data_IF_411902612190
#
_entry.id   IF_411902612190
#
_cell.length_a   1.000
_cell.length_b   1.000
_cell.length_c   1.000
_cell.angle_alpha   90.00
_cell.angle_beta   90.00
_cell.angle_gamma   90.00
#
_symmetry.space_group_name_H-M   'P 1'
#
loop_
_entity.id
_entity.type
_entity.pdbx_description
1 polymer ?
#
# COMPACT_ATOMS: atom_id res chain seq x y z
N UNK A 1 14.88 7.80 7.08
CA UNK A 1 13.69 8.83 7.59
C UNK A 1 13.96 9.35 9.07
N UNK A 2 13.57 11.14 8.28
CA UNK A 2 13.93 11.98 9.84
C UNK A 2 12.69 11.19 10.79
N UNK A 3 12.74 12.25 12.33
CA UNK A 3 11.82 11.99 12.87
C UNK A 3 10.76 12.47 12.57
N UNK A 4 10.33 13.88 11.64
CA UNK A 4 9.15 14.52 11.10
C UNK A 4 8.26 13.55 10.33
N UNK A 5 8.97 13.16 9.00
CA UNK A 5 8.51 12.42 8.86
C UNK A 5 7.76 11.51 9.19
N UNK A 6 8.65 10.52 10.34
CA UNK A 6 7.70 9.54 11.20
C UNK A 6 6.30 9.85 12.07
N UNK A 7 6.75 11.04 12.56
CA UNK A 7 4.93 11.52 13.17
C UNK A 7 3.93 11.89 12.13
N UNK A 8 4.84 12.60 10.67
CA UNK A 8 3.77 12.89 9.82
C UNK A 8 2.97 11.46 9.42
N UNK A 9 3.49 10.18 9.08
CA UNK A 9 3.27 8.96 9.24
C UNK A 9 2.50 8.33 10.32
N UNK A 10 2.99 8.71 11.31
CA UNK A 10 1.81 8.12 12.38
C UNK A 10 0.74 9.26 12.23
N UNK A 11 0.52 10.16 12.05
CA UNK A 11 -0.70 11.10 11.82
C UNK A 11 -1.74 11.09 11.03
N UNK A 12 -0.83 10.49 9.82
CA UNK A 12 -1.65 10.39 8.60
C UNK A 12 -2.79 8.69 9.22
N UNK A 13 -1.58 7.61 9.46
CA UNK A 13 -2.61 6.44 10.42
C UNK A 13 -3.63 6.79 11.22
N UNK A 14 -3.36 7.67 12.45
CA UNK A 14 -4.73 7.82 13.09
C UNK A 14 -5.91 8.58 12.77
N UNK A 15 -5.57 9.29 11.64
CA UNK A 15 -6.41 10.03 10.57
C UNK A 15 -7.44 8.65 10.04
N UNK A 16 -6.70 8.37 9.14
CA UNK A 16 -7.37 7.25 8.87
C UNK A 16 -8.03 6.00 9.41
N UNK A 17 -7.69 5.66 10.77
CA UNK A 17 -8.43 5.18 11.96
C UNK A 17 -9.81 5.71 12.45
N UNK A 18 -9.39 6.83 12.79
CA UNK A 18 -10.88 7.68 13.53
C UNK A 18 -11.85 8.01 12.34
N UNK A 19 -11.32 8.16 10.90
CA UNK A 19 -12.26 8.21 9.86
C UNK A 19 -13.26 7.03 9.45
N UNK A 20 -12.60 5.36 10.24
CA UNK A 20 -12.97 4.68 9.96
C UNK A 20 -14.24 4.43 11.11
N UNK A 21 -13.73 4.97 12.02
CA UNK A 21 -14.38 4.88 13.60
C UNK A 21 -15.79 5.40 13.30
N UNK A 22 -15.35 7.25 12.85
CA UNK A 22 -16.70 8.16 12.66
C UNK A 22 -17.75 7.59 11.63
N UNK A 23 -17.08 6.89 10.33
CA UNK A 23 -18.26 5.83 9.98
C UNK A 23 -19.24 4.82 10.31
N UNK A 24 -18.42 4.28 10.87
CA UNK A 24 -19.53 3.08 11.88
C UNK A 24 -20.09 3.88 13.04
N UNK A 25 -19.74 5.19 13.70
CA UNK A 25 -20.67 5.64 14.72
C UNK A 25 -21.65 6.45 14.09
N UNK A 26 -21.37 7.00 13.04
CA UNK A 26 -22.91 7.45 11.96
C UNK A 26 -23.45 6.36 11.76
N UNK A 27 -23.19 5.60 11.06
CA UNK A 27 -24.10 4.26 10.28
C UNK A 27 -24.89 3.80 12.08
N UNK A 28 -23.97 3.40 13.14
CA UNK A 28 -25.12 3.44 14.11
C UNK A 28 -25.98 4.08 14.71
N UNK A 29 -25.36 5.67 14.95
CA UNK A 29 -26.46 6.91 15.53
C UNK A 29 -27.85 6.82 14.44
N UNK A 30 -27.34 6.69 12.66
CA UNK A 30 -28.82 6.55 12.22
C UNK A 30 -29.52 5.55 11.91
N UNK A 31 -29.43 4.53 12.96
CA UNK A 31 -30.15 3.15 13.01
C UNK A 31 -30.08 2.41 11.87
N UNK A 32 -28.45 2.41 11.07
CA UNK A 32 -28.11 1.04 10.27
C UNK A 32 -26.50 0.29 10.61
N UNK A 33 -27.23 -0.75 11.83
CA UNK A 33 -26.50 -1.38 12.09
C UNK A 33 -25.73 -3.04 11.26
N UNK A 34 -26.61 -3.38 10.24
CA UNK A 34 -26.48 -3.76 9.25
C UNK A 34 -25.24 -3.57 8.44
N UNK A 35 -25.05 -2.25 7.88
CA UNK A 35 -24.60 -1.56 7.04
C UNK A 35 -23.37 -1.04 7.76
N UNK A 36 -23.26 -0.67 9.32
CA UNK A 36 -21.64 -0.87 10.12
C UNK A 36 -21.48 -2.04 10.21
N UNK A 37 -21.97 -3.09 10.36
CA UNK A 37 -21.34 -4.26 10.32
C UNK A 37 -20.43 -4.57 8.96
N UNK A 38 -21.15 -4.61 8.03
CA UNK A 38 -20.25 -4.32 6.41
C UNK A 38 -18.86 -3.44 6.37
N UNK A 39 -19.28 -2.17 6.82
CA UNK A 39 -18.60 -1.18 7.03
C UNK A 39 -17.10 -1.87 7.91
N UNK A 40 -17.72 -2.12 8.99
CA UNK A 40 -16.52 -2.59 9.93
C UNK A 40 -15.59 -3.77 9.66
N UNK A 41 -16.16 -4.66 8.68
CA UNK A 41 -15.49 -5.68 8.09
C UNK A 41 -14.39 -5.07 7.06
N UNK A 42 -14.56 -4.23 6.15
CA UNK A 42 -13.72 -2.94 5.26
C UNK A 42 -12.80 -3.06 6.02
N UNK A 43 -13.19 -2.12 7.66
CA UNK A 43 -11.94 -1.50 8.16
C UNK A 43 -11.32 -2.49 8.79
N UNK A 44 -11.35 -3.53 9.68
CA UNK A 44 -10.73 -4.31 9.66
C UNK A 44 -9.97 -5.26 8.69
N UNK A 45 -10.31 -5.38 7.38
CA UNK A 45 -9.36 -5.35 6.37
C UNK A 45 -8.49 -5.05 5.67
N UNK A 46 -9.16 -3.14 5.93
CA UNK A 46 -7.56 -2.07 5.77
C UNK A 46 -6.83 -2.75 6.72
N UNK A 47 -6.59 -2.48 8.25
CA UNK A 47 -5.80 -2.98 9.19
C UNK A 47 -4.94 -4.18 9.74
N UNK A 48 -5.75 -5.25 8.49
CA UNK A 48 -5.06 -6.41 8.50
C UNK A 48 -3.98 -6.40 6.93
N UNK A 49 -4.41 -5.53 6.65
CA UNK A 49 -3.23 -5.36 5.06
C UNK A 49 -2.61 -4.46 5.77
N UNK A 50 -2.37 -3.75 6.14
CA UNK A 50 -1.32 -3.01 6.72
C UNK A 50 -0.64 -3.55 7.89
N UNK A 51 -0.96 -4.11 8.39
CA UNK A 51 -0.14 -5.04 9.50
C UNK A 51 0.22 -6.36 8.77
N UNK A 52 0.31 -6.74 7.57
CA UNK A 52 0.80 -7.41 6.79
C UNK A 52 1.83 -6.95 6.46
N UNK A 53 1.71 -5.92 5.86
CA UNK A 53 2.70 -5.20 4.75
C UNK A 53 3.87 -4.85 6.21
N UNK A 54 3.57 -3.99 7.28
CA UNK A 54 4.69 -3.44 7.76
C UNK A 54 4.97 -4.55 8.61
N UNK A 55 4.20 -5.46 8.93
CA UNK A 55 5.41 -6.71 9.96
C UNK A 55 5.44 -7.80 9.75
N UNK A 56 4.66 -8.27 8.14
CA UNK A 56 5.01 -9.46 7.50
C UNK A 56 6.40 -9.91 6.62
N UNK A 57 7.01 -8.56 6.45
CA UNK A 57 7.92 -8.71 5.61
C UNK A 57 9.10 -8.04 6.27
N UNK A 58 10.68 -8.30 4.93
CA UNK A 58 11.56 -6.77 5.63
C UNK A 58 11.08 -5.43 5.71
N UNK A 59 11.94 -4.71 6.66
CA UNK A 59 11.09 -3.56 7.04
C UNK A 59 11.62 -2.30 5.77
N UNK A 60 12.34 -2.15 4.86
CA UNK A 60 12.06 -0.98 3.66
C UNK A 60 11.67 -1.97 2.74
N UNK A 61 11.27 -3.16 2.73
CA UNK A 61 9.79 -3.16 1.22
C UNK A 61 8.54 -3.37 2.41
N UNK A 62 8.42 -3.73 3.30
CA UNK A 62 7.24 -3.50 3.76
C UNK A 62 6.70 -1.88 3.69
N UNK A 63 7.59 -0.71 3.78
CA UNK A 63 7.62 0.15 4.17
C UNK A 63 7.45 0.92 2.67
N UNK A 64 8.20 0.04 1.67
CA UNK A 64 7.75 0.80 0.49
C UNK A 64 6.28 0.16 -0.36
N UNK A 65 6.11 -0.99 0.00
CA UNK A 65 4.66 -1.37 -0.46
C UNK A 65 3.49 -0.79 0.65
N UNK A 66 3.93 -0.22 1.62
CA UNK A 66 2.81 0.22 2.49
C UNK A 66 2.52 2.01 1.98
N UNK A 67 3.75 2.67 1.33
CA UNK A 67 3.70 4.11 0.63
C UNK A 67 2.75 3.77 -0.24
N UNK A 68 3.36 2.84 -1.54
CA UNK A 68 2.33 2.75 -2.66
C UNK A 68 0.92 1.91 -2.40
N UNK A 69 0.56 1.22 -1.43
CA UNK A 69 -0.80 1.11 -1.51
C UNK A 69 -1.47 2.26 -0.63
N UNK A 70 -0.73 3.51 -0.10
CA UNK A 70 -1.36 4.48 0.71
C UNK A 70 -1.52 5.20 -0.86
N UNK A 71 -1.00 5.14 -1.78
CA UNK A 71 -0.55 6.67 -2.52
C UNK A 71 -2.17 5.92 -4.10
N UNK A 72 -1.97 4.51 -4.07
CA UNK A 72 -2.65 4.34 -5.35
C UNK A 72 -3.99 4.31 -5.10
N UNK A 73 -4.47 4.17 -3.42
CA UNK A 73 -5.60 4.46 -3.03
C UNK A 73 -6.31 5.80 -3.84
N UNK A 74 -5.89 6.87 -3.40
CA UNK A 74 -5.67 7.98 -4.03
C UNK A 74 -6.66 8.46 -5.29
N UNK A 75 -6.06 7.16 -6.37
CA UNK A 75 -7.00 7.00 -7.94
C UNK A 75 -8.31 5.98 -7.45
N UNK A 76 -8.72 5.88 -6.37
CA UNK A 76 -9.63 5.20 -6.37
C UNK A 76 -9.72 3.66 -7.01
N UNK A 77 -8.20 2.95 -6.85
CA UNK A 77 -7.58 2.19 -6.76
C UNK A 77 -7.73 0.97 -5.81
N UNK A 78 -8.38 -0.18 -5.61
CA UNK A 78 -8.01 -1.30 -4.44
C UNK A 78 -7.33 -1.89 -4.86
N UNK A 79 -6.22 -2.21 -3.82
CA UNK A 79 -5.11 -3.58 -4.01
C UNK A 79 -5.36 -4.01 -3.11
N UNK A 80 -5.06 -4.97 -3.92
CA UNK A 80 -5.63 -6.86 -3.12
C UNK A 80 -3.94 -7.28 -3.54
N UNK A 81 -2.89 -7.88 -2.44
CA UNK A 81 -1.56 -8.27 -2.51
C UNK A 81 -2.11 -9.65 -2.54
N UNK A 82 -1.99 -10.50 -3.82
CA UNK A 82 -2.13 -11.61 -3.72
C UNK A 82 -0.64 -12.71 -3.48
N UNK A 83 0.37 -11.76 -3.75
CA UNK A 83 1.87 -12.60 -3.57
C UNK A 83 2.65 -11.98 -3.66
N UNK A 84 3.75 -12.19 -2.33
CA UNK A 84 4.67 -11.66 -2.08
C UNK A 84 5.85 -12.42 -1.87
N UNK A 85 6.57 -12.10 -2.89
CA UNK A 85 8.18 -13.06 -2.83
C UNK A 85 8.96 -12.03 -2.07
N UNK A 86 9.93 -12.44 -1.40
CA UNK A 86 11.08 -11.88 -1.02
C UNK A 86 12.09 -12.50 -1.08
N UNK A 87 13.47 -12.09 -1.71
CA UNK A 87 14.73 -12.56 -1.34
C UNK A 87 15.61 -12.11 -1.11
N UNK A 88 16.16 -12.06 -0.33
CA UNK A 88 17.54 -10.71 0.13
C UNK A 88 18.50 -11.80 0.25
N UNK A 89 20.19 -11.60 0.56
CA UNK A 89 20.78 -12.15 0.44
C UNK A 89 21.50 -11.37 1.75
N UNK A 90 21.38 -10.52 2.04
CA UNK A 90 21.61 -9.43 3.05
C UNK A 90 20.78 -8.59 3.83
N UNK A 91 20.71 -8.09 4.93
CA UNK A 91 20.00 -7.19 5.88
C UNK A 91 19.97 -5.74 4.95
N UNK A 92 18.94 -5.32 4.32
CA UNK A 92 18.77 -3.86 3.47
C UNK A 92 19.41 -3.15 3.85
N UNK A 93 20.44 -2.29 3.94
CA UNK A 93 20.59 -0.45 4.25
C UNK A 93 19.63 0.13 4.27
N UNK A 94 18.95 0.48 5.63
CA UNK A 94 17.85 1.70 5.24
C UNK A 94 18.56 3.09 5.08
N UNK A 95 19.65 3.51 4.35
CA UNK A 95 20.11 4.98 3.97
C UNK A 95 19.31 5.06 2.67
N UNK A 96 18.79 4.36 1.79
CA UNK A 96 18.44 4.78 0.23
C UNK A 96 16.70 4.92 0.37
N UNK A 97 16.21 5.60 1.51
CA UNK A 97 14.80 6.10 1.19
C UNK A 97 13.94 6.84 1.01
N UNK A 98 14.30 7.23 -0.65
CA UNK A 98 13.86 8.45 -1.58
C UNK A 98 13.29 7.53 -1.91
N UNK A 99 12.32 6.80 -2.39
CA UNK A 99 11.41 6.18 -3.06
C UNK A 99 10.65 6.79 -3.86
N UNK A 100 11.03 7.19 -5.31
CA UNK A 100 10.36 8.27 -5.99
C UNK A 100 8.96 6.93 -6.40
N UNK A 101 8.14 6.66 -6.16
CA UNK A 101 6.81 6.00 -6.41
C UNK A 101 5.80 6.65 -6.90
N UNK A 102 5.92 7.87 -7.54
CA UNK A 102 4.93 8.81 -8.33
C UNK A 102 4.83 8.00 -9.89
N UNK A 103 5.56 7.68 -10.22
CA UNK A 103 5.51 6.88 -11.77
C UNK A 103 4.91 5.77 -11.49
N UNK A 104 5.01 4.89 -10.55
CA UNK A 104 4.36 3.59 -10.59
C UNK A 104 3.18 3.83 -9.78
N UNK A 105 2.73 4.83 -9.32
CA UNK A 105 1.32 4.92 -8.70
C UNK A 105 0.33 5.49 -9.84
N UNK A 106 1.03 7.13 -10.39
CA UNK A 106 0.37 7.18 -11.54
C UNK A 106 0.04 6.42 -12.59
N UNK A 107 0.48 5.44 -13.24
CA UNK A 107 0.95 4.08 -13.93
C UNK A 107 -0.44 3.47 -13.54
N UNK A 108 -0.34 2.99 -12.46
CA UNK A 108 -1.47 1.93 -11.83
C UNK A 108 -2.78 2.99 -11.73
N UNK A 109 -2.96 4.07 -11.52
CA UNK A 109 -4.02 5.03 -11.25
C UNK A 109 -4.32 5.24 -12.80
N UNK A 110 -4.08 6.03 -13.67
CA UNK A 110 -4.15 5.66 -15.06
C UNK A 110 -4.68 4.13 -15.61
N UNK A 111 -3.88 3.24 -15.30
CA UNK A 111 -4.51 1.71 -15.68
C UNK A 111 -5.44 1.38 -15.50
N UNK A 112 -5.88 1.45 -14.42
CA UNK A 112 -6.85 0.86 -13.17
C UNK A 112 -7.89 1.85 -11.83
N UNK A 113 -8.34 2.88 -12.55
CA UNK A 113 -8.96 3.85 -11.91
C UNK A 113 -10.46 3.19 -11.19
N UNK A 114 -10.82 3.07 -10.23
CA UNK A 114 -11.92 2.87 -10.43
C UNK A 114 -12.16 1.35 -9.98
N UNK A 115 -11.58 0.66 -10.12
CA UNK A 115 -10.86 -1.20 -9.68
C UNK A 115 -10.38 -2.18 -8.86
N UNK A 116 -10.66 -2.90 -8.94
CA UNK A 116 -10.02 -3.88 -7.77
C UNK A 116 -8.47 -4.46 -8.57
N UNK A 117 -7.16 -4.08 -8.02
CA UNK A 117 -6.20 -4.76 -8.66
C UNK A 117 -5.95 -5.93 -7.68
N UNK A 118 -5.23 -6.97 -8.49
CA UNK A 118 -4.18 -7.88 -7.60
C UNK A 118 -3.03 -7.57 -8.24
N UNK A 119 -2.44 -7.21 -7.04
CA UNK A 119 -0.76 -7.16 -7.15
C UNK A 119 -0.16 -8.03 -6.71
N UNK A 120 1.27 -8.34 -7.37
CA UNK A 120 2.06 -9.63 -7.11
C UNK A 120 3.48 -8.74 -7.06
N UNK A 121 4.05 -9.02 -6.39
CA UNK A 121 5.61 -8.98 -5.39
C UNK A 121 6.50 -9.60 -5.97
N UNK A 122 7.59 -9.30 -6.56
CA UNK A 122 9.16 -9.89 -6.46
C UNK A 122 9.86 -8.77 -5.97
N UNK A 123 10.67 -9.24 -4.83
CA UNK A 123 11.87 -8.12 -4.30
C UNK A 123 12.94 -9.21 -4.34
N UNK A 124 13.75 -8.26 -4.78
CA UNK A 124 15.31 -8.89 -4.59
C UNK A 124 16.20 -7.88 -4.11
N UNK A 125 17.29 -7.98 -3.94
CA UNK A 125 18.35 -6.98 -3.20
C UNK A 125 18.85 -5.79 -4.32
N UNK A 126 18.27 -5.72 -5.51
CA UNK A 126 18.62 -4.71 -6.27
C UNK A 126 17.39 -4.01 -6.84
N UNK A 127 16.09 -4.92 -6.97
CA UNK A 127 14.85 -4.53 -7.76
C UNK A 127 13.39 -5.12 -7.29
N UNK A 128 12.30 -4.65 -7.22
CA UNK A 128 11.18 -4.71 -6.88
C UNK A 128 10.32 -4.83 -8.28
N UNK A 129 9.87 -6.13 -8.44
CA UNK A 129 8.84 -5.87 -9.42
C UNK A 129 7.60 -6.12 -8.96
N UNK A 130 6.94 -5.20 -9.49
CA UNK A 130 5.21 -5.08 -9.16
C UNK A 130 4.23 -5.73 -10.31
N UNK A 131 3.77 -7.03 -10.00
CA UNK A 131 2.43 -7.69 -11.19
C UNK A 131 1.34 -7.01 -11.00
N UNK A 132 0.72 -5.91 -11.64
CA UNK A 132 -0.54 -5.59 -11.27
C UNK A 132 -1.36 -5.80 -12.57
N UNK A 133 -2.55 -7.12 -12.48
CA UNK A 133 -3.19 -7.30 -12.71
C UNK A 133 -5.00 -7.04 -12.68
N UNK A 134 -6.04 -6.49 -13.17
CA UNK A 134 -7.53 -6.27 -13.02
C UNK A 134 -7.94 -5.79 -14.69
N UNK A 135 -9.36 -5.79 -14.51
CA UNK A 135 -10.20 -5.71 -16.04
C UNK A 135 -9.63 -6.06 -17.26
N UNK A 136 -8.97 -7.70 -16.80
CA UNK A 136 -8.53 -8.28 -18.23
C UNK A 136 -7.08 -7.14 -18.67
N UNK A 137 -6.76 -6.38 -18.07
CA UNK A 137 -5.32 -5.91 -18.51
C UNK A 137 -4.19 -6.10 -17.31
N UNK A 138 -2.89 -6.42 -17.81
CA UNK A 138 -1.83 -6.72 -16.91
C UNK A 138 -0.87 -6.05 -17.11
N UNK A 139 -0.03 -5.28 -15.99
CA UNK A 139 0.97 -3.91 -15.93
C UNK A 139 2.48 -4.82 -15.28
N UNK A 140 3.37 -4.36 -15.50
CA UNK A 140 4.75 -4.87 -14.78
C UNK A 140 5.56 -3.75 -14.59
N UNK A 141 5.86 -3.53 -13.37
CA UNK A 141 6.46 -2.08 -13.40
C UNK A 141 7.48 -2.87 -12.16
N UNK A 142 8.48 -2.13 -12.84
CA UNK A 142 9.93 -2.68 -12.21
C UNK A 142 10.59 -1.30 -11.85
N UNK A 143 11.15 -1.48 -10.17
CA UNK A 143 11.17 -0.52 -9.60
C UNK A 143 13.09 -0.77 -9.20
N UNK A 144 13.99 -0.52 -10.00
CA UNK A 144 15.60 -0.24 -9.25
C UNK A 144 15.65 0.60 -8.45
N UNK A 145 16.43 -0.38 -7.24
CA UNK A 145 17.12 0.28 -5.63
C UNK A 145 18.32 0.79 -6.06
N UNK A 146 18.50 0.34 -7.37
CA UNK A 146 20.44 0.63 -7.25
C UNK A 146 20.71 1.81 -7.93
N UNK A 147 19.59 2.56 -8.43
CA UNK A 147 20.13 4.08 -9.22
C UNK A 147 19.19 5.12 -8.71
N UNK A 148 19.91 5.51 -8.03
CA UNK A 148 19.56 7.09 -7.99
C UNK A 148 20.31 7.70 -8.90
N UNK A 149 19.57 7.50 -10.31
CA UNK A 149 19.70 8.35 -11.68
C UNK A 149 18.93 7.48 -12.42
N UNK A 150 17.60 8.24 -13.06
CA UNK A 150 17.06 8.85 -13.91
C UNK A 150 17.71 8.37 -15.35
N UNK A 151 17.16 6.98 -15.80
CA UNK A 151 17.66 7.17 -17.68
C UNK A 151 16.45 6.60 -18.25
#
# INVERSE_FOLDING_TARGET
MKAEEVIWFLDCQRHDYLNHLQVISGLLELGQPARAREYLKEALRFIETERMLLKGHEPELGLFLYRFWQKVRAFEVDVKFVRIEETFEDQLSGENLVYDLDSIVEEIGRSFSGSLVEVSVLATDCLICLLASGRGKRLELTYDRGVAGVR
#
